data_IF_589256018936
#
_entry.id   IF_589256018936
#
_cell.length_a   1.000
_cell.length_b   1.000
_cell.length_c   1.000
_cell.angle_alpha   90.00
_cell.angle_beta   90.00
_cell.angle_gamma   90.00
#
_symmetry.space_group_name_H-M   'P 1'
#
loop_
_entity.id
_entity.type
_entity.pdbx_description
1 polymer ?
#
# COMPACT_ATOMS: atom_id res chain seq x y z
N UNK A 1 21.50 38.83 -1.17
CA UNK A 1 19.70 39.25 -1.71
C UNK A 1 19.83 37.78 -1.48
N UNK A 2 20.18 36.80 -2.36
CA UNK A 2 20.08 35.45 -2.10
C UNK A 2 19.87 35.04 -0.79
N UNK A 3 20.57 35.46 0.49
CA UNK A 3 20.18 34.38 1.32
C UNK A 3 18.99 34.99 2.09
N UNK A 4 18.36 35.79 1.70
CA UNK A 4 16.76 36.07 2.14
C UNK A 4 15.89 35.64 1.26
N UNK A 5 15.89 34.96 0.37
CA UNK A 5 14.95 34.45 -0.70
C UNK A 5 15.04 32.97 -0.40
N UNK A 6 16.50 32.04 -0.15
CA UNK A 6 16.73 30.79 0.58
C UNK A 6 15.51 30.55 2.31
N UNK A 7 15.99 31.61 3.16
CA UNK A 7 15.26 31.72 4.19
C UNK A 7 13.78 31.68 4.08
N UNK A 8 13.27 32.49 2.83
CA UNK A 8 11.70 32.36 2.50
C UNK A 8 11.15 31.33 1.84
N UNK A 9 12.52 30.63 0.98
CA UNK A 9 11.42 29.10 0.65
C UNK A 9 11.58 28.26 1.81
N UNK A 10 12.74 28.32 2.67
CA UNK A 10 12.65 27.18 3.95
C UNK A 10 11.38 27.45 4.56
N UNK A 11 10.85 28.53 5.17
CA UNK A 11 9.37 29.64 5.52
C UNK A 11 8.11 28.59 5.07
N UNK A 12 8.57 28.47 3.43
CA UNK A 12 7.25 28.34 2.89
C UNK A 12 6.91 26.49 2.66
N UNK A 13 8.20 25.83 2.80
CA UNK A 13 8.42 24.55 2.75
C UNK A 13 7.43 23.78 4.42
N UNK A 14 8.34 24.63 5.59
CA UNK A 14 7.86 24.62 6.59
C UNK A 14 6.56 24.60 7.11
N UNK A 15 5.94 25.99 6.15
CA UNK A 15 4.03 26.27 6.45
C UNK A 15 3.67 24.92 5.92
N UNK A 16 4.18 24.28 4.18
CA UNK A 16 3.92 23.37 3.85
C UNK A 16 3.35 22.20 4.65
N UNK A 17 4.67 21.67 5.35
CA UNK A 17 4.87 20.45 6.27
C UNK A 17 4.06 20.76 7.36
N UNK A 18 3.70 21.87 7.99
CA UNK A 18 2.87 21.93 8.95
C UNK A 18 1.58 21.91 8.43
N UNK A 19 1.02 22.44 7.69
CA UNK A 19 0.02 22.10 6.85
C UNK A 19 -0.48 20.66 6.67
N UNK A 20 0.31 19.88 6.17
CA UNK A 20 -0.33 17.93 6.15
C UNK A 20 0.09 17.38 6.98
N UNK A 21 0.72 18.00 7.97
CA UNK A 21 0.61 17.81 9.44
C UNK A 21 -0.46 17.78 10.35
N UNK A 22 -1.15 18.91 10.37
CA UNK A 22 -2.35 19.49 10.67
C UNK A 22 -4.02 18.96 9.81
N UNK A 23 -3.54 18.45 8.47
CA UNK A 23 -4.67 17.98 7.72
C UNK A 23 -4.26 16.49 8.46
N UNK A 24 -3.27 15.99 8.30
CA UNK A 24 -3.26 14.16 8.87
C UNK A 24 -3.80 14.16 10.52
N UNK A 25 -3.38 15.42 11.31
CA UNK A 25 -4.17 14.97 12.07
C UNK A 25 -5.28 15.33 12.52
N UNK A 26 -5.88 15.73 11.87
CA UNK A 26 -7.26 16.26 11.76
C UNK A 26 -7.86 14.42 11.54
N UNK A 27 -7.58 14.04 10.10
CA UNK A 27 -8.00 12.71 9.91
C UNK A 27 -7.28 11.51 10.67
N UNK A 28 -6.51 11.64 11.53
CA UNK A 28 -6.45 10.73 13.08
C UNK A 28 -7.25 10.78 14.28
N UNK A 29 -7.71 12.48 14.38
CA UNK A 29 -8.77 12.83 15.10
C UNK A 29 -10.21 11.85 14.74
N UNK A 30 -10.91 11.71 13.97
CA UNK A 30 -11.67 10.64 13.57
C UNK A 30 -12.07 9.17 13.71
N UNK A 31 -10.80 9.21 13.86
CA UNK A 31 -10.41 7.40 14.20
C UNK A 31 -9.78 7.25 15.72
N UNK A 32 -10.79 8.07 17.12
CA UNK A 32 -10.51 8.06 17.71
C UNK A 32 -11.37 6.82 18.85
N UNK A 33 -10.48 6.17 19.57
CA UNK A 33 -11.08 4.95 19.83
C UNK A 33 -12.37 5.04 21.24
N UNK A 34 -13.02 4.02 20.49
CA UNK A 34 -14.84 4.22 21.02
C UNK A 34 -14.79 3.94 22.36
N UNK A 35 -13.60 2.81 22.41
CA UNK A 35 -13.28 3.35 24.50
C UNK A 35 -14.34 1.47 24.61
N UNK A 36 -14.82 0.87 23.49
CA UNK A 36 -14.97 -0.09 23.64
C UNK A 36 -13.86 -1.19 23.00
N UNK A 37 -13.30 -2.33 23.67
CA UNK A 37 -11.70 -2.86 23.32
C UNK A 37 -12.40 -4.05 22.21
N UNK A 38 -13.39 -4.46 21.84
CA UNK A 38 -13.78 -5.41 20.67
C UNK A 38 -14.45 -4.57 19.57
N UNK A 39 -15.08 -2.98 19.45
CA UNK A 39 -15.59 -2.62 19.01
C UNK A 39 -13.83 -1.83 17.99
N UNK A 40 -13.07 -1.68 18.85
CA UNK A 40 -11.38 -0.92 18.50
C UNK A 40 -10.98 -2.08 18.30
N UNK A 41 -10.90 -3.43 18.04
CA UNK A 41 -10.22 -4.78 18.19
C UNK A 41 -11.06 -4.73 16.40
N UNK A 42 -11.76 -5.09 16.03
CA UNK A 42 -12.72 -5.33 15.27
C UNK A 42 -12.10 -4.20 14.31
N UNK A 43 -12.47 -2.48 14.34
CA UNK A 43 -11.90 -1.60 13.62
C UNK A 43 -10.81 -1.74 13.31
N UNK A 44 -9.51 -1.99 14.01
CA UNK A 44 -8.24 -2.29 14.10
C UNK A 44 -7.61 -2.95 12.91
N UNK A 45 -8.82 -4.28 12.84
CA UNK A 45 -8.65 -5.41 11.91
C UNK A 45 -9.30 -5.67 10.87
N UNK A 46 -9.95 -4.26 10.22
CA UNK A 46 -10.33 -4.30 9.04
C UNK A 46 -9.56 -4.30 8.06
N UNK A 47 -8.82 -3.41 8.41
CA UNK A 47 -7.48 -2.63 7.47
C UNK A 47 -6.70 -4.33 6.95
N UNK A 48 -6.00 -4.64 7.96
CA UNK A 48 -5.67 -6.37 7.74
C UNK A 48 -6.40 -7.40 7.49
N UNK A 49 -7.41 -7.20 7.80
CA UNK A 49 -8.46 -8.64 6.62
C UNK A 49 -9.10 -8.27 5.73
N UNK A 50 -9.09 -6.63 5.17
CA UNK A 50 -9.12 -6.66 3.23
C UNK A 50 -8.00 -6.95 2.89
N UNK A 51 -6.93 -6.59 3.19
CA UNK A 51 -5.26 -6.99 2.50
C UNK A 51 -5.47 -7.95 2.34
N UNK A 52 -5.38 -9.00 3.25
CA UNK A 52 -5.36 -10.63 3.06
C UNK A 52 -6.65 -10.90 2.43
N UNK A 53 -7.75 -10.48 2.17
CA UNK A 53 -8.59 -11.11 1.19
C UNK A 53 -8.40 -10.93 -0.10
N UNK A 54 -8.06 -9.68 -0.23
CA UNK A 54 -7.59 -9.22 -2.40
C UNK A 54 -6.50 -10.39 -2.50
N UNK A 55 -5.63 -10.00 -1.55
CA UNK A 55 -3.69 -11.10 -1.96
C UNK A 55 -4.59 -12.29 -2.54
N UNK A 56 -5.42 -12.74 -1.36
CA UNK A 56 -5.96 -14.56 -1.20
C UNK A 56 -6.74 -14.62 -2.45
N UNK A 57 -7.62 -13.74 -2.76
CA UNK A 57 -8.20 -14.13 -3.91
C UNK A 57 -7.90 -13.47 -5.20
N UNK A 58 -6.62 -12.51 -5.32
CA UNK A 58 -5.71 -12.72 -6.34
C UNK A 58 -4.99 -13.93 -6.48
N UNK A 59 -4.13 -14.35 -5.65
CA UNK A 59 -3.97 -15.86 -6.06
C UNK A 59 -4.64 -16.80 -6.09
N UNK A 60 -5.57 -16.82 -6.06
CA UNK A 60 -6.93 -17.97 -6.04
C UNK A 60 -7.21 -18.02 -7.43
N UNK A 61 -7.39 -16.37 -8.21
CA UNK A 61 -7.62 -16.48 -9.79
C UNK A 61 -6.22 -16.84 -10.73
N UNK A 62 -5.42 -16.22 -9.96
CA UNK A 62 -4.21 -16.48 -10.35
C UNK A 62 -3.65 -18.38 -9.99
N UNK A 63 -3.79 -19.05 -9.38
CA UNK A 63 -3.69 -20.46 -8.90
C UNK A 63 -4.63 -21.01 -10.27
N UNK A 64 -6.00 -20.59 -10.23
CA UNK A 64 -6.77 -20.90 -11.29
C UNK A 64 -6.45 -20.84 -12.79
N UNK A 65 -5.89 -19.84 -12.84
CA UNK A 65 -5.54 -20.12 -14.13
C UNK A 65 -4.31 -20.43 -14.74
N UNK A 66 -3.23 -21.03 -13.48
CA UNK A 66 -2.74 -21.72 -13.45
C UNK A 66 -3.34 -23.45 -13.90
N UNK A 67 -3.93 -23.68 -13.02
CA UNK A 67 -4.58 -24.99 -13.15
C UNK A 67 -5.13 -25.29 -14.36
N UNK A 68 -5.58 -24.50 -14.93
CA UNK A 68 -6.49 -24.29 -16.43
C UNK A 68 -5.22 -24.90 -17.27
N UNK A 69 -4.23 -23.88 -17.32
CA UNK A 69 -3.35 -24.10 -18.45
C UNK A 69 -2.05 -25.40 -17.97
N UNK A 70 -1.93 -26.23 -17.19
CA UNK A 70 -1.47 -27.42 -16.86
C UNK A 70 -2.39 -28.09 -16.94
N UNK A 71 -4.30 -28.45 -16.27
CA UNK A 71 -4.62 -29.62 -16.09
C UNK A 71 -5.70 -29.73 -16.86
N UNK A 72 -5.77 -28.56 -17.75
CA UNK A 72 -6.77 -28.75 -19.04
C UNK A 72 -6.20 -28.59 -20.22
N UNK A 73 -5.20 -27.81 -20.71
CA UNK A 73 -4.59 -27.54 -22.23
C UNK A 73 -3.14 -28.01 -22.09
N UNK A 74 -2.80 -28.73 -20.82
CA UNK A 74 -1.24 -30.02 -21.04
C UNK A 74 -0.57 -28.97 -21.36
N UNK A 75 0.05 -27.54 -20.79
CA UNK A 75 0.94 -27.22 -20.57
C UNK A 75 2.20 -27.02 -20.08
N UNK A 76 3.05 -27.55 -20.23
CA UNK A 76 4.57 -27.72 -19.46
C UNK A 76 4.39 -26.32 -18.01
N UNK A 77 4.63 -26.73 -17.01
CA UNK A 77 4.55 -25.31 -15.68
C UNK A 77 5.82 -24.47 -16.12
N UNK A 78 6.83 -24.96 -17.23
CA UNK A 78 8.44 -24.06 -17.65
C UNK A 78 7.48 -22.96 -18.41
N UNK A 79 6.37 -23.19 -19.44
CA UNK A 79 6.12 -22.59 -20.10
C UNK A 79 4.69 -21.86 -19.45
N UNK A 80 3.82 -22.05 -18.93
CA UNK A 80 2.90 -21.73 -18.35
C UNK A 80 3.30 -20.65 -16.90
N UNK A 81 4.22 -21.19 -16.41
CA UNK A 81 4.86 -19.24 -15.37
C UNK A 81 4.93 -18.17 -16.15
N UNK A 82 5.52 -18.18 -17.12
CA UNK A 82 6.25 -16.46 -17.76
C UNK A 82 4.40 -16.24 -18.38
N UNK A 83 3.76 -17.59 -18.60
CA UNK A 83 2.71 -16.73 -19.45
C UNK A 83 1.66 -16.27 -18.26
N UNK A 84 1.65 -17.16 -17.27
CA UNK A 84 0.50 -16.38 -16.19
C UNK A 84 1.38 -15.51 -14.88
N UNK A 85 2.37 -15.16 -15.56
CA UNK A 85 3.26 -13.75 -14.63
C UNK A 85 3.82 -13.21 -16.19
N UNK A 86 3.12 -12.57 -16.30
CA UNK A 86 3.07 -11.65 -17.39
C UNK A 86 3.75 -10.00 -16.98
N UNK A 87 4.15 -9.47 -17.57
CA UNK A 87 4.61 -8.01 -17.03
C UNK A 87 3.44 -7.04 -16.25
N UNK A 88 1.97 -7.22 -17.15
CA UNK A 88 1.43 -6.57 -16.67
C UNK A 88 0.86 -6.77 -14.89
N UNK A 89 1.07 -8.07 -14.78
CA UNK A 89 1.00 -8.72 -13.37
C UNK A 89 1.91 -8.58 -12.54
N UNK A 90 2.98 -8.28 -12.54
CA UNK A 90 4.61 -7.97 -12.53
C UNK A 90 4.40 -6.43 -11.59
N UNK A 91 4.25 -5.85 -12.96
CA UNK A 91 3.45 -3.85 -12.87
C UNK A 91 2.43 -3.73 -11.44
N UNK A 92 1.43 -4.55 -11.17
CA UNK A 92 0.30 -5.12 -10.64
C UNK A 92 0.92 -4.84 -8.97
N UNK A 93 1.98 -6.40 -9.18
CA UNK A 93 2.32 -6.66 -7.90
C UNK A 93 3.16 -5.45 -7.41
N UNK A 94 4.50 -4.97 -8.45
CA UNK A 94 5.30 -4.21 -7.76
C UNK A 94 4.41 -2.92 -7.24
N UNK A 95 3.27 -2.86 -7.60
CA UNK A 95 2.40 -1.34 -7.32
C UNK A 95 2.06 -0.96 -5.65
N UNK A 96 1.44 -2.82 -5.53
CA UNK A 96 0.98 -3.16 -4.12
C UNK A 96 2.21 -3.42 -3.54
N UNK A 97 2.84 -4.05 -3.79
CA UNK A 97 4.33 -3.98 -2.87
C UNK A 97 4.97 -2.31 -2.75
N UNK A 98 5.42 -1.43 -3.60
CA UNK A 98 5.28 -0.46 -3.27
C UNK A 98 4.48 0.63 -2.56
N UNK A 99 3.19 0.37 -2.37
CA UNK A 99 2.12 0.95 -1.95
C UNK A 99 2.45 0.15 0.13
N UNK A 100 2.45 -0.89 0.11
CA UNK A 100 3.09 -1.24 1.47
C UNK A 100 3.61 -1.33 2.22
N UNK A 101 5.05 -1.26 1.49
CA UNK A 101 6.46 -0.81 2.07
C UNK A 101 6.91 0.66 1.58
N UNK A 102 6.91 0.68 0.40
CA UNK A 102 6.88 2.17 0.26
C UNK A 102 6.08 3.85 1.36
N UNK A 103 5.15 2.99 1.88
CA UNK A 103 4.79 4.52 2.71
C UNK A 103 5.14 4.32 4.06
N UNK A 104 5.31 2.45 4.22
CA UNK A 104 6.57 2.37 5.68
C UNK A 104 7.64 3.32 4.99
N UNK A 105 8.42 2.73 4.31
CA UNK A 105 9.94 3.52 3.88
C UNK A 105 9.80 5.45 3.97
N UNK A 106 8.86 5.65 3.17
CA UNK A 106 8.69 7.16 3.49
C UNK A 106 9.05 7.61 4.82
N UNK A 107 7.97 6.86 5.99
CA UNK A 107 7.33 7.59 7.35
C UNK A 107 8.89 7.36 7.72
N UNK A 108 9.51 6.22 7.43
CA UNK A 108 11.01 6.16 8.29
C UNK A 108 12.00 6.46 7.49
N UNK A 109 12.15 7.78 6.07
CA UNK A 109 13.07 8.80 5.85
C UNK A 109 12.95 9.71 6.33
N UNK A 110 11.29 10.16 6.49
CA UNK A 110 10.92 11.86 6.91
C UNK A 110 10.98 11.77 8.39
N UNK A 111 11.73 10.80 9.48
CA UNK A 111 12.40 10.70 10.63
C UNK A 111 11.04 11.04 11.73
N UNK A 112 9.98 10.13 11.93
CA UNK A 112 9.38 9.73 12.95
C UNK A 112 9.22 8.06 12.90
#
# INVERSE_FOLDING_TARGET
MEMQRAGHQQRLDEINVQADIAESQALYRSLRPTGVRWVDALAGSVRPIITYAFFALFAAVKGSALYLLIAVEGVLLAQALPQIWDPETQALFAAVMSFWFGNRALQKARGR
#
